data_IF_307631093766
#
_entry.id   IF_307631093766
#
_cell.length_a   1.000
_cell.length_b   1.000
_cell.length_c   1.000
_cell.angle_alpha   90.00
_cell.angle_beta   90.00
_cell.angle_gamma   90.00
#
_symmetry.space_group_name_H-M   'P 1'
#
loop_
_entity.id
_entity.type
_entity.pdbx_description
1 polymer ?
#
# COMPACT_ATOMS: atom_id res chain seq x y z
N UNK A 1 7.86 -10.39 9.94
CA UNK A 1 8.35 -9.19 9.66
C UNK A 1 8.04 -8.01 11.19
N UNK A 2 9.50 -8.21 11.54
CA UNK A 2 9.01 -6.64 12.81
C UNK A 2 8.69 -5.58 11.85
N UNK A 3 8.26 -4.84 12.53
CA UNK A 3 7.59 -3.50 12.61
C UNK A 3 8.67 -2.80 11.57
N UNK A 4 9.90 -2.46 12.38
CA UNK A 4 10.90 -2.03 11.44
C UNK A 4 10.84 -2.61 9.80
N UNK A 5 10.54 -3.33 9.61
CA UNK A 5 10.67 -3.72 7.70
C UNK A 5 9.74 -3.29 7.42
N UNK A 6 8.39 -2.95 7.74
CA UNK A 6 7.12 -2.22 7.18
C UNK A 6 6.86 -1.22 7.02
N UNK A 7 7.86 -0.15 7.74
CA UNK A 7 7.69 1.29 7.76
C UNK A 7 8.71 1.88 6.24
N UNK A 8 9.57 1.50 6.18
CA UNK A 8 10.41 2.34 5.04
C UNK A 8 9.31 1.82 3.39
N UNK A 9 8.37 0.73 3.93
CA UNK A 9 7.86 0.32 2.39
C UNK A 9 6.33 1.02 2.21
N UNK A 10 5.82 1.52 3.38
CA UNK A 10 4.66 2.58 3.86
C UNK A 10 5.76 4.01 3.52
N UNK A 11 6.53 4.42 3.85
CA UNK A 11 7.01 5.34 3.52
C UNK A 11 7.00 5.72 1.88
N UNK A 12 7.53 4.44 1.30
CA UNK A 12 7.82 4.84 0.05
C UNK A 12 6.63 4.70 -0.86
N UNK A 13 5.48 3.94 -0.26
CA UNK A 13 4.41 3.80 -0.65
C UNK A 13 3.55 5.54 -0.54
N UNK A 14 3.71 6.28 0.43
CA UNK A 14 3.35 7.65 0.96
C UNK A 14 4.37 8.50 -0.31
N UNK A 15 5.07 8.62 -0.50
CA UNK A 15 6.07 9.30 -1.20
C UNK A 15 5.09 9.19 -2.88
N UNK A 16 5.10 7.84 -3.17
CA UNK A 16 4.53 7.51 -4.96
C UNK A 16 3.12 8.03 -4.83
N UNK A 17 2.18 8.19 -3.44
CA UNK A 17 1.29 8.62 -3.26
C UNK A 17 1.41 10.28 -3.67
N UNK A 18 2.16 10.70 -2.84
CA UNK A 18 2.76 12.66 -3.09
C UNK A 18 2.93 12.38 -4.60
N UNK A 19 4.35 12.35 -5.36
CA UNK A 19 4.69 11.94 -6.35
C UNK A 19 3.47 12.44 -7.65
N UNK A 20 2.22 11.37 -7.22
CA UNK A 20 1.00 11.31 -8.06
C UNK A 20 0.14 12.59 -8.02
N UNK A 21 0.18 13.33 -6.92
CA UNK A 21 -0.56 14.52 -6.34
C UNK A 21 -1.89 14.46 -5.64
N UNK A 22 -1.70 13.14 -4.98
CA UNK A 22 -2.57 12.51 -4.00
C UNK A 22 -2.19 13.65 -2.56
N UNK A 23 -3.26 13.31 -1.76
CA UNK A 23 -3.17 13.69 -0.77
C UNK A 23 -2.08 13.26 0.03
N UNK A 24 -1.42 14.31 1.42
CA UNK A 24 -0.34 14.27 2.09
C UNK A 24 -1.05 12.78 3.09
N UNK A 25 0.02 11.56 3.17
CA UNK A 25 -0.73 10.46 4.28
C UNK A 25 0.94 10.45 4.50
N UNK A 26 1.07 9.84 5.86
CA UNK A 26 2.23 9.38 6.70
C UNK A 26 2.38 8.22 6.89
N UNK A 27 3.14 7.59 7.07
CA UNK A 27 3.36 6.28 8.03
C UNK A 27 2.49 5.99 9.37
N UNK A 28 2.86 7.55 9.79
CA UNK A 28 1.86 7.45 11.32
C UNK A 28 0.63 7.55 11.39
N UNK A 29 0.05 7.69 10.19
CA UNK A 29 -1.46 7.58 9.77
C UNK A 29 -1.88 6.27 9.43
N UNK A 30 -1.44 5.71 8.81
CA UNK A 30 -1.47 3.99 8.82
C UNK A 30 -1.32 3.52 10.34
N UNK A 31 -0.01 3.36 10.99
CA UNK A 31 0.02 3.16 12.24
C UNK A 31 -1.28 3.08 13.00
N UNK A 32 -1.53 4.68 12.96
CA UNK A 32 -2.73 5.09 13.68
C UNK A 32 -4.26 4.01 13.28
N UNK A 33 -4.79 3.93 12.22
CA UNK A 33 -5.68 2.98 11.75
C UNK A 33 -5.29 1.84 11.87
N UNK A 34 -3.99 1.15 11.80
CA UNK A 34 -4.28 -0.25 12.46
C UNK A 34 -4.53 -0.57 14.05
N UNK A 35 -4.47 0.30 14.87
CA UNK A 35 -5.04 0.51 16.27
C UNK A 35 -6.36 1.19 16.24
N UNK A 36 -7.10 1.55 15.25
CA UNK A 36 -8.19 1.81 15.03
C UNK A 36 -8.29 3.48 15.67
N UNK A 37 -7.44 3.97 15.45
CA UNK A 37 -7.46 5.79 16.10
C UNK A 37 -8.49 6.41 14.98
N UNK A 38 -9.43 7.37 15.44
CA UNK A 38 -9.86 8.19 14.89
C UNK A 38 -9.16 9.20 14.12
N UNK A 39 -7.55 9.48 14.46
CA UNK A 39 -7.36 10.33 13.33
C UNK A 39 -6.84 10.14 12.38
N UNK A 40 -6.86 8.71 11.91
CA UNK A 40 -6.51 8.60 10.88
C UNK A 40 -7.89 8.33 10.12
N UNK A 41 -8.93 8.38 10.41
CA UNK A 41 -10.49 8.36 9.73
C UNK A 41 -10.11 9.50 8.48
N UNK A 42 -10.25 10.69 8.54
CA UNK A 42 -10.29 11.89 7.45
C UNK A 42 -9.46 11.55 7.05
N UNK A 43 -8.05 11.40 6.81
CA UNK A 43 -6.98 11.27 6.04
C UNK A 43 -7.48 9.95 4.93
N UNK A 44 -7.86 8.94 5.91
CA UNK A 44 -8.07 7.47 4.94
C UNK A 44 -9.55 7.82 3.66
N UNK A 45 -10.32 8.67 4.53
CA UNK A 45 -11.36 8.75 3.63
C UNK A 45 -11.19 9.41 2.33
N UNK A 46 -10.51 10.66 2.57
CA UNK A 46 -9.95 11.40 1.05
C UNK A 46 -8.88 10.68 0.50
N UNK A 47 -8.17 9.73 1.05
CA UNK A 47 -7.40 8.65 -0.17
C UNK A 47 -7.77 7.92 -0.48
N UNK A 48 -9.25 7.49 -0.19
CA UNK A 48 -9.87 6.35 -0.35
C UNK A 48 -10.53 6.64 -2.22
N UNK A 49 -11.19 8.10 -1.40
CA UNK A 49 -11.78 8.62 -2.62
C UNK A 49 -11.03 9.33 -3.47
N UNK A 50 -10.07 10.21 -3.40
CA UNK A 50 -8.68 10.43 -4.54
C UNK A 50 -8.73 8.72 -5.48
N UNK A 51 -8.43 7.33 -4.65
CA UNK A 51 -7.87 6.26 -5.54
C UNK A 51 -9.07 6.14 -6.42
N UNK A 52 -10.73 5.91 -6.08
CA UNK A 52 -11.60 5.81 -6.58
C UNK A 52 -11.81 6.42 -7.87
N UNK A 53 -11.22 7.60 -7.88
CA UNK A 53 -11.45 8.57 -8.89
C UNK A 53 -10.43 8.63 -9.98
N UNK A 54 -9.23 8.61 -9.27
CA UNK A 54 -8.01 7.75 -9.95
C UNK A 54 -8.27 7.06 -10.94
N UNK A 55 -8.92 5.86 -10.52
CA UNK A 55 -9.02 4.58 -11.21
C UNK A 55 -10.07 4.93 -12.45
N UNK A 56 -10.94 6.29 -12.47
CA UNK A 56 -11.38 6.37 -13.45
C UNK A 56 -11.15 7.53 -14.47
N UNK A 57 -10.45 8.26 -14.03
CA UNK A 57 -9.51 9.30 -15.03
C UNK A 57 -8.21 10.17 -14.24
N UNK A 58 -7.58 9.56 -14.35
CA UNK A 58 -5.93 9.65 -14.02
C UNK A 58 -5.50 11.02 -13.62
N UNK A 59 -5.88 12.22 -14.68
CA UNK A 59 -5.05 13.36 -14.90
C UNK A 59 -5.91 14.42 -14.31
N UNK A 60 -6.93 14.21 -13.71
CA UNK A 60 -7.51 15.58 -12.98
C UNK A 60 -7.57 15.26 -11.33
N UNK A 61 -6.25 15.08 -11.08
CA UNK A 61 -6.04 14.90 -9.43
C UNK A 61 -6.48 16.17 -8.72
N UNK A 62 -5.92 17.41 -8.91
CA UNK A 62 -6.29 18.98 -8.30
C UNK A 62 -7.94 18.88 -8.72
N UNK A 63 -8.63 18.68 -9.19
CA UNK A 63 -10.20 18.65 -8.70
C UNK A 63 -10.48 17.77 -8.49
N UNK A 64 -10.00 16.55 -7.93
CA UNK A 64 -10.55 15.86 -6.35
C UNK A 64 -10.19 16.29 -5.41
N UNK A 65 -9.49 16.95 -5.22
CA UNK A 65 -8.78 17.54 -3.40
C UNK A 65 -10.31 18.58 -3.31
N UNK A 66 -10.63 19.68 -4.29
CA UNK A 66 -11.26 20.46 -4.01
C UNK A 66 -12.48 19.88 -3.67
N UNK A 67 -13.41 18.84 -4.45
CA UNK A 67 -14.40 18.49 -4.56
C UNK A 67 -14.64 17.56 -3.16
N UNK A 68 -13.62 16.81 -2.75
CA UNK A 68 -13.69 16.35 -1.18
C UNK A 68 -14.30 17.53 0.14
N UNK A 69 -13.56 18.55 -0.12
CA UNK A 69 -13.77 19.62 1.10
C UNK A 69 -14.81 20.27 0.40
N UNK A 70 -15.53 20.28 -0.45
CA UNK A 70 -16.99 21.10 -0.48
C UNK A 70 -18.00 20.00 -0.70
N UNK A 71 -17.99 18.50 0.36
CA UNK A 71 -19.27 17.66 0.12
C UNK A 71 -19.48 17.25 1.86
N UNK A 72 -20.70 17.19 2.22
CA UNK A 72 -20.61 16.67 3.58
C UNK A 72 -20.13 15.16 3.63
N UNK A 73 -20.29 15.21 4.97
CA UNK A 73 -19.09 13.85 5.83
C UNK A 73 -20.18 12.46 4.57
N UNK A 74 -22.09 13.04 5.09
CA UNK A 74 -22.33 11.41 4.90
C UNK A 74 -22.65 11.54 3.49
N UNK A 75 -22.12 12.54 2.32
CA UNK A 75 -22.47 12.53 0.99
C UNK A 75 -20.88 11.73 0.45
N UNK A 76 -19.69 11.88 1.16
CA UNK A 76 -18.33 11.54 0.61
C UNK A 76 -18.76 10.07 1.02
N UNK A 77 -18.85 9.45 2.26
CA UNK A 77 -19.52 7.86 2.53
C UNK A 77 -20.14 7.41 1.59
N UNK A 78 -21.81 8.23 1.40
CA UNK A 78 -22.40 6.82 0.55
C UNK A 78 -21.41 7.18 -1.11
N UNK A 79 -20.93 7.87 -1.78
CA UNK A 79 -20.27 8.13 -2.94
C UNK A 79 -19.08 6.89 -2.58
N UNK A 80 -18.63 6.54 -1.58
CA UNK A 80 -17.59 5.42 -1.39
C UNK A 80 -17.81 4.61 -1.53
N UNK A 81 -18.81 4.16 -0.23
CA UNK A 81 -19.66 3.09 -0.31
C UNK A 81 -20.13 2.44 -1.64
N UNK A 82 -21.29 2.95 -2.04
CA UNK A 82 -21.76 2.57 -3.66
C UNK A 82 -20.54 2.51 -4.62
N UNK A 83 -19.70 3.38 -5.24
CA UNK A 83 -18.23 3.47 -6.05
C UNK A 83 -17.14 2.09 -5.48
N UNK A 84 -17.15 1.68 -4.36
CA UNK A 84 -16.69 0.54 -3.55
C UNK A 84 -17.66 -0.83 -4.02
N UNK A 85 -18.90 -0.69 -3.48
CA UNK A 85 -19.63 -1.63 -4.04
C UNK A 85 -19.82 -2.00 -5.53
N UNK A 86 -19.89 -1.35 -6.07
CA UNK A 86 -19.90 -1.51 -7.71
C UNK A 86 -18.72 -2.04 -8.12
N UNK A 87 -17.33 -2.04 -7.79
CA UNK A 87 -16.09 -2.67 -8.09
C UNK A 87 -16.23 -4.16 -7.10
N UNK A 88 -17.21 -4.41 -6.46
CA UNK A 88 -17.31 -5.76 -6.09
C UNK A 88 -16.92 -5.87 -4.50
N UNK A 89 -16.55 -5.03 -3.68
CA UNK A 89 -16.10 -4.65 -2.19
C UNK A 89 -17.38 -5.08 -1.53
N UNK A 90 -17.73 -5.55 -0.69
CA UNK A 90 -18.28 -6.59 -0.11
C UNK A 90 -18.26 -7.11 1.75
N UNK A 91 -17.34 -6.38 2.22
CA UNK A 91 -16.67 -6.09 3.11
C UNK A 91 -17.88 -5.90 4.11
N UNK A 92 -18.90 -6.54 5.16
CA UNK A 92 -19.41 -6.19 5.62
C UNK A 92 -18.88 -5.14 7.25
N UNK A 93 -18.56 -5.05 7.72
CA UNK A 93 -17.81 -4.15 8.66
C UNK A 93 -17.62 -2.68 8.33
N UNK A 94 -17.50 -2.71 7.13
CA UNK A 94 -17.24 -1.73 6.39
C UNK A 94 -18.16 -0.72 5.80
N UNK A 95 -19.06 -1.63 5.33
CA UNK A 95 -20.25 -1.38 4.71
C UNK A 95 -21.20 -0.51 5.44
N UNK A 96 -21.42 -1.16 6.99
CA UNK A 96 -22.02 -1.14 7.95
C UNK A 96 -21.52 0.46 9.03
N UNK A 97 -20.43 0.82 8.67
CA UNK A 97 -19.90 2.29 8.97
C UNK A 97 -21.05 2.78 9.21
N UNK A 98 -20.62 3.98 10.23
CA UNK A 98 -22.15 5.36 9.78
C UNK A 98 -21.61 6.22 8.83
N UNK A 99 -22.19 7.16 8.70
CA UNK A 99 -22.18 8.16 7.80
C UNK A 99 -21.17 9.37 8.45
N UNK A 100 -20.76 9.60 9.76
CA UNK A 100 -20.68 10.64 10.33
C UNK A 100 -19.05 10.71 10.39
N UNK A 101 -18.36 9.62 10.10
CA UNK A 101 -16.57 9.46 9.90
C UNK A 101 -16.30 9.44 11.33
N UNK A 102 -16.78 8.74 12.43
CA UNK A 102 -16.47 8.62 13.57
C UNK A 102 -15.57 7.63 14.11
N UNK A 103 -15.93 6.67 13.48
CA UNK A 103 -14.94 5.11 13.99
C UNK A 103 -14.87 4.48 12.77
N UNK A 104 -13.78 3.53 12.78
CA UNK A 104 -13.75 2.58 11.93
C UNK A 104 -12.31 2.84 11.08
N UNK A 105 -10.93 3.53 11.29
CA UNK A 105 -10.27 3.33 10.75
C UNK A 105 -9.17 2.15 10.34
N UNK A 106 -9.81 0.99 11.16
CA UNK A 106 -9.27 -0.04 10.71
C UNK A 106 -9.68 -0.80 10.03
N UNK A 107 -11.04 -0.22 9.39
CA UNK A 107 -12.23 -1.08 8.22
C UNK A 107 -11.63 -0.11 7.32
N UNK A 108 -10.75 0.89 7.26
CA UNK A 108 -10.82 1.98 6.24
C UNK A 108 -9.65 1.34 5.50
N UNK A 109 -8.57 1.05 6.58
CA UNK A 109 -7.00 0.52 6.42
C UNK A 109 -7.51 -0.65 5.39
N UNK A 110 -8.02 -1.61 5.49
CA UNK A 110 -8.09 -3.27 4.82
C UNK A 110 -9.30 -2.73 3.67
N UNK A 111 -10.22 -1.70 3.80
CA UNK A 111 -10.28 -1.04 2.24
C UNK A 111 -9.52 -0.68 1.06
N UNK A 112 -8.63 0.14 1.91
CA UNK A 112 -7.57 1.02 0.87
C UNK A 112 -6.50 -0.15 0.51
N UNK A 113 -6.10 -1.34 1.55
CA UNK A 113 -5.65 -2.15 0.80
C UNK A 113 -5.72 -2.90 -0.32
N UNK A 114 -7.48 -3.12 0.07
CA UNK A 114 -8.22 -4.06 -1.56
C UNK A 114 -8.10 -2.96 -2.42
N UNK A 115 -8.41 -1.97 -2.17
CA UNK A 115 -8.42 -0.80 -3.54
C UNK A 115 -7.41 -0.79 -4.14
N UNK A 116 -6.53 -0.84 -3.71
CA UNK A 116 -4.50 -0.20 -4.23
C UNK A 116 -4.72 -1.25 -4.40
N UNK A 117 -5.12 -3.12 -4.81
CA UNK A 117 -4.24 -4.16 -4.99
C UNK A 117 -5.37 -4.45 -6.30
N UNK A 118 -6.86 -3.97 -5.87
CA UNK A 118 -8.11 -4.28 -6.98
C UNK A 118 -7.91 -3.19 -8.29
N UNK A 119 -7.54 -1.89 -8.25
CA UNK A 119 -6.98 -1.28 -9.20
C UNK A 119 -5.52 -1.47 -9.90
N UNK A 120 -4.74 -2.26 -9.09
CA UNK A 120 -3.19 -1.98 -10.04
C UNK A 120 -2.77 -1.18 -9.59
N UNK A 121 -2.55 -0.06 -8.74
CA UNK A 121 -2.36 1.21 -8.27
C UNK A 121 -1.06 1.23 -8.76
N UNK A 122 -0.24 0.39 -8.49
CA UNK A 122 1.60 0.41 -8.33
C UNK A 122 1.69 -0.23 -10.09
N UNK A 123 1.45 -0.80 -10.58
CA UNK A 123 1.21 -1.05 -12.02
C UNK A 123 1.20 -0.06 -12.97
N UNK A 124 -0.20 0.49 -12.49
CA UNK A 124 -0.80 1.99 -13.17
C UNK A 124 0.35 3.15 -13.19
N UNK A 125 1.18 3.33 -11.63
CA UNK A 125 1.76 4.13 -11.53
C UNK A 125 2.90 4.23 -12.56
N UNK A 126 3.63 2.83 -12.36
CA UNK A 126 4.79 2.29 -12.92
C UNK A 126 4.66 2.58 -14.53
N UNK A 127 3.53 2.34 -15.33
CA UNK A 127 3.27 2.29 -16.72
C UNK A 127 3.15 4.04 -16.65
N UNK A 128 2.88 4.44 -16.08
CA UNK A 128 2.61 6.52 -16.22
C UNK A 128 3.97 6.74 -16.07
N UNK A 129 5.12 6.05 -15.24
CA UNK A 129 6.21 6.84 -15.04
C UNK A 129 6.96 6.33 -16.39
N UNK A 130 7.00 4.91 -17.15
CA UNK A 130 7.46 4.52 -18.29
C UNK A 130 7.17 5.72 -19.32
N UNK A 131 5.51 5.83 -19.94
CA UNK A 131 5.55 6.62 -20.51
C UNK A 131 5.92 8.14 -20.39
N UNK A 132 5.96 8.36 -19.52
CA UNK A 132 6.36 9.90 -19.28
C UNK A 132 7.99 9.86 -20.09
N UNK A 133 8.78 9.26 -19.71
CA UNK A 133 10.31 9.03 -20.53
C UNK A 133 10.58 8.37 -21.78
N UNK A 134 10.07 7.80 -22.50
CA UNK A 134 9.70 7.52 -23.81
C UNK A 134 8.99 8.36 -24.29
N UNK A 135 8.46 9.86 -23.82
CA UNK A 135 7.94 10.80 -24.58
C UNK A 135 8.73 12.28 -24.36
N UNK A 136 9.75 12.11 -23.40
CA UNK A 136 11.29 13.45 -23.39
C UNK A 136 11.92 13.52 -24.26
N UNK A 137 12.04 12.81 -25.60
CA UNK A 137 12.55 13.27 -26.70
C UNK A 137 12.33 14.84 -27.21
N UNK A 138 11.56 15.45 -26.75
CA UNK A 138 10.97 16.96 -27.07
C UNK A 138 11.22 17.67 -25.77
N UNK A 139 12.34 18.69 -25.87
CA UNK A 139 13.20 19.74 -25.00
C UNK A 139 11.94 20.45 -24.38
N UNK A 140 11.75 20.77 -23.42
CA UNK A 140 11.45 22.38 -22.71
C UNK A 140 11.83 22.82 -21.33
N UNK A 141 12.38 23.54 -21.37
CA UNK A 141 12.73 24.15 -20.21
C UNK A 141 12.28 24.27 -18.23
N UNK A 142 10.99 23.22 -18.20
CA UNK A 142 10.70 22.78 -17.08
C UNK A 142 11.72 21.80 -16.03
N UNK A 143 12.55 21.34 -16.77
CA UNK A 143 13.32 19.98 -16.72
C UNK A 143 13.84 19.62 -15.20
N UNK A 144 14.59 20.91 -14.47
CA UNK A 144 14.95 20.38 -13.55
C UNK A 144 14.41 19.99 -12.07
N UNK A 145 13.13 20.65 -11.96
CA UNK A 145 11.94 19.54 -10.67
C UNK A 145 11.21 18.43 -10.93
N UNK A 146 11.60 18.22 -12.49
CA UNK A 146 10.86 16.90 -12.95
C UNK A 146 12.43 15.82 -13.08
N UNK A 147 13.47 15.96 -13.36
CA UNK A 147 14.33 15.27 -13.61
C UNK A 147 14.42 14.93 -11.75
N UNK A 148 14.72 15.97 -11.04
CA UNK A 148 14.81 15.12 -8.88
C UNK A 148 14.03 14.18 -9.09
N UNK A 149 12.46 14.66 -9.22
CA UNK A 149 11.15 13.34 -9.16
C UNK A 149 11.49 12.49 -9.72
N UNK A 150 11.91 12.54 -11.25
CA UNK A 150 12.16 10.87 -11.78
C UNK A 150 13.21 10.41 -11.40
N UNK A 151 14.62 10.74 -10.88
CA UNK A 151 15.21 10.24 -9.95
C UNK A 151 14.57 9.50 -8.55
N UNK A 152 13.95 10.33 -7.75
CA UNK A 152 13.19 9.75 -6.45
C UNK A 152 12.22 8.32 -6.89
N UNK A 153 11.63 8.76 -8.25
CA UNK A 153 11.01 7.21 -8.47
C UNK A 153 11.48 6.55 -8.66
N UNK A 154 12.69 6.32 -9.47
CA UNK A 154 13.65 5.63 -9.60
C UNK A 154 14.49 4.74 -8.55
N UNK A 155 14.71 5.49 -7.70
CA UNK A 155 15.34 5.30 -6.16
C UNK A 155 14.14 4.82 -5.01
N UNK A 156 12.71 5.05 -5.45
CA UNK A 156 11.58 4.38 -4.61
C UNK A 156 11.28 3.03 -4.96
N UNK A 157 11.88 3.24 -6.27
CA UNK A 157 11.52 1.70 -7.06
C UNK A 157 12.70 0.99 -7.33
N UNK A 158 13.69 1.05 -7.32
CA UNK A 158 14.98 0.40 -7.30
C UNK A 158 14.95 -0.05 -5.36
N UNK A 159 14.61 0.44 -4.51
CA UNK A 159 14.39 0.41 -2.99
C UNK A 159 13.32 -0.66 -3.27
N UNK A 160 12.26 -0.78 -3.80
CA UNK A 160 11.27 -2.00 -3.63
C UNK A 160 11.37 -2.78 -4.54
N UNK A 161 12.27 -3.19 -5.44
CA UNK A 161 12.56 -3.97 -5.73
C UNK A 161 13.56 -4.95 -4.81
N UNK A 162 14.74 -4.07 -4.61
CA UNK A 162 15.46 -4.64 -3.75
C UNK A 162 15.00 -5.65 -2.03
N UNK A 163 13.77 -4.14 -2.22
CA UNK A 163 12.86 -5.34 -0.71
C UNK A 163 11.87 -6.64 -1.26
N UNK A 164 11.66 -6.63 -2.81
CA UNK A 164 11.14 -7.83 -2.54
C UNK A 164 11.99 -8.36 -3.35
N UNK A 165 13.02 -8.53 -3.30
CA UNK A 165 14.36 -9.76 -4.16
C UNK A 165 14.93 -10.29 -2.64
N UNK A 166 14.83 -9.58 -1.62
CA UNK A 166 15.23 -10.13 0.07
C UNK A 166 14.29 -10.84 0.35
N UNK A 167 12.88 -10.16 0.27
CA UNK A 167 11.56 -11.27 0.77
C UNK A 167 11.85 -12.41 -0.36
N UNK A 168 11.63 -12.54 -1.07
CA UNK A 168 11.82 -14.00 -1.91
C UNK A 168 13.09 -14.51 -1.47
N UNK A 169 14.06 -13.80 -0.91
CA UNK A 169 15.58 -15.04 -0.33
C UNK A 169 15.27 -15.04 1.03
N UNK A 170 14.18 -14.20 1.75
CA UNK A 170 13.94 -15.15 3.46
C UNK A 170 13.09 -16.23 3.26
N UNK A 171 12.32 -16.50 1.92
CA UNK A 171 11.18 -17.11 1.52
C UNK A 171 11.62 -18.48 1.41
N UNK A 172 12.73 -17.96 0.91
CA UNK A 172 13.77 -18.99 0.37
C UNK A 172 14.34 -20.21 1.20
N UNK A 173 15.09 -19.12 2.01
CA UNK A 173 16.00 -19.51 2.99
C UNK A 173 15.05 -20.30 4.55
N UNK A 174 13.64 -19.49 4.51
CA UNK A 174 12.83 -20.11 5.75
C UNK A 174 12.46 -21.66 5.07
N UNK A 175 12.07 -21.83 3.66
CA UNK A 175 11.97 -22.67 2.86
C UNK A 175 13.04 -24.10 3.56
N UNK A 176 14.04 -23.89 3.08
CA UNK A 176 15.58 -24.57 3.59
C UNK A 176 15.36 -24.78 4.87
N UNK A 177 15.91 -23.68 5.56
CA UNK A 177 15.45 -24.33 7.20
C UNK A 177 14.66 -24.93 7.71
N UNK A 178 13.30 -24.80 7.05
CA UNK A 178 11.78 -25.73 7.41
C UNK A 178 13.01 -26.95 7.03
N UNK A 179 13.22 -27.67 5.83
CA UNK A 179 13.71 -28.47 5.39
C UNK A 179 14.26 -29.54 5.81
N UNK A 180 15.65 -28.84 6.47
CA UNK A 180 16.54 -28.89 7.57
C UNK A 180 16.14 -29.38 8.74
N UNK A 181 15.16 -28.71 9.39
CA UNK A 181 14.35 -29.13 10.76
C UNK A 181 13.87 -30.20 10.68
N UNK A 182 13.07 -30.40 9.63
CA UNK A 182 12.50 -31.84 9.23
C UNK A 182 13.11 -32.87 8.90
N UNK A 183 14.21 -32.85 8.30
CA UNK A 183 15.31 -33.37 8.39
C UNK A 183 16.20 -34.08 9.65
N UNK A 184 16.57 -33.12 10.22
CA UNK A 184 16.90 -33.12 11.72
C UNK A 184 16.03 -33.89 12.19
N UNK A 185 14.94 -33.59 13.03
CA UNK A 185 13.77 -34.09 13.30
C UNK A 185 13.76 -35.71 12.59
N UNK A 186 13.28 -35.83 11.65
CA UNK A 186 13.62 -37.69 11.09
C UNK A 186 14.68 -38.39 11.28
N UNK A 187 15.66 -37.80 11.45
CA UNK A 187 16.74 -38.59 11.57
C UNK A 187 17.13 -38.61 13.72
N UNK A 188 16.62 -37.88 13.79
CA UNK A 188 16.28 -38.18 15.52
C UNK A 188 15.10 -39.48 16.21
N UNK A 189 14.31 -39.64 15.22
CA UNK A 189 13.40 -40.48 14.96
C UNK A 189 13.95 -41.71 15.01
N UNK A 190 14.92 -41.87 13.90
CA UNK A 190 15.83 -43.29 13.01
C UNK A 190 16.94 -43.51 14.23
N UNK A 191 17.31 -43.17 15.16
CA UNK A 191 18.41 -43.53 16.01
C UNK A 191 18.04 -43.23 17.09
N UNK A 192 16.81 -44.21 18.14
CA UNK A 192 16.86 -44.07 19.61
C UNK A 192 18.01 -44.00 20.23
N UNK A 193 19.18 -44.98 20.03
CA UNK A 193 20.27 -45.42 21.23
C UNK A 193 21.26 -44.72 21.05
N UNK A 194 21.51 -42.98 20.55
CA UNK A 194 22.06 -42.20 20.65
C UNK A 194 21.68 -41.22 21.83
N UNK A 195 20.18 -41.28 22.61
CA UNK A 195 20.33 -40.62 23.79
C UNK A 195 20.93 -41.28 24.68
N UNK A 196 21.73 -42.38 25.22
CA UNK A 196 21.47 -42.65 26.42
C UNK A 196 23.25 -42.22 26.25
N UNK A 197 24.06 -41.73 26.26
CA UNK A 197 25.56 -41.62 26.12
C UNK A 197 25.31 -39.74 26.65
N UNK A 198 24.66 -39.28 26.61
CA UNK A 198 24.37 -37.74 27.39
C UNK A 198 23.48 -38.00 29.05
N UNK A 199 23.82 -38.56 29.68
CA UNK A 199 23.11 -37.55 31.03
C UNK A 199 24.37 -37.74 32.13
#
# INVERSE_FOLDING_TARGET
>A
MSSEEVRPVIDCFCQILSLYGFSMITSETFCLAKYDQNEAIIPLYKLIFELIHFDSKPTNQELFKDKFSQMSKEEIVNIIKRDLYKRGYTYDHFLSLDNNMEKGSQQLLVCLGWLIYHIKFIDKCMKLCLKSISNDNQIDKDQDVKCDLIEQIKQAIRTNLKIRSRLQAIEHTNLQENNHMSSFELQLYQYPHLISQVI
#
